data_IF_587462660200
#
_entry.id   IF_587462660200
#
_cell.length_a   1.000
_cell.length_b   1.000
_cell.length_c   1.000
_cell.angle_alpha   90.00
_cell.angle_beta   90.00
_cell.angle_gamma   90.00
#
_symmetry.space_group_name_H-M   'P 1'
#
loop_
_entity.id
_entity.type
_entity.pdbx_description
1 polymer ?
#
# COMPACT_ATOMS: atom_id res chain seq x y z
N UNK A 1 14.72 6.36 -31.59
CA UNK A 1 14.16 4.71 -31.16
C UNK A 1 12.82 4.79 -30.37
N UNK A 2 12.28 4.17 -30.03
CA UNK A 2 11.24 3.92 -29.30
C UNK A 2 11.53 2.30 -28.59
N UNK A 3 11.60 2.14 -27.40
CA UNK A 3 11.51 0.99 -27.21
C UNK A 3 10.10 1.11 -25.77
N UNK A 4 9.80 -0.09 -25.95
CA UNK A 4 8.40 0.05 -25.08
C UNK A 4 8.35 -1.48 -24.75
N UNK A 5 7.67 -1.70 -23.05
CA UNK A 5 8.07 -2.69 -22.20
C UNK A 5 6.85 -2.84 -21.45
N UNK A 6 5.74 -4.24 -21.41
CA UNK A 6 4.40 -4.88 -20.27
C UNK A 6 4.73 -4.94 -19.71
N UNK A 7 4.40 -4.76 -18.46
CA UNK A 7 4.65 -5.69 -17.37
C UNK A 7 3.49 -6.53 -17.01
N UNK A 8 3.40 -7.60 -16.32
CA UNK A 8 2.30 -7.97 -15.94
C UNK A 8 2.37 -8.52 -14.71
N UNK A 9 0.81 -8.47 -13.72
CA UNK A 9 0.88 -8.38 -12.80
C UNK A 9 0.39 -9.57 -11.90
N UNK A 10 0.65 -11.08 -11.16
CA UNK A 10 0.36 -12.18 -11.30
C UNK A 10 -0.60 -11.76 -10.12
N UNK A 11 -1.56 -12.47 -10.37
CA UNK A 11 -3.33 -12.93 -9.78
C UNK A 11 -3.07 -13.72 -8.53
N UNK A 12 -3.39 -13.12 -7.18
CA UNK A 12 -3.56 -14.23 -5.96
C UNK A 12 -4.40 -14.86 -5.73
N UNK A 13 -5.96 -14.38 -6.18
CA UNK A 13 -6.57 -15.33 -6.13
C UNK A 13 -7.32 -16.63 -7.31
N UNK A 14 -6.48 -16.33 -8.32
CA UNK A 14 -6.78 -17.07 -9.70
C UNK A 14 -5.30 -17.74 -10.11
N UNK A 15 -4.84 -18.69 -9.13
CA UNK A 15 -3.42 -19.12 -9.52
C UNK A 15 -3.10 -19.05 -11.41
N UNK A 16 -2.54 -18.98 -11.63
CA UNK A 16 -1.57 -19.13 -13.22
C UNK A 16 -2.26 -17.71 -13.88
N UNK A 17 -3.09 -17.06 -13.49
CA UNK A 17 -3.46 -15.73 -14.30
C UNK A 17 -2.94 -14.74 -14.13
N UNK A 18 -2.91 -13.76 -15.03
CA UNK A 18 -2.09 -12.46 -14.70
C UNK A 18 -2.98 -11.29 -15.56
N UNK A 19 -2.86 -10.58 -15.08
CA UNK A 19 -3.29 -9.26 -15.45
C UNK A 19 -2.61 -7.90 -16.11
N UNK A 20 -2.37 -7.22 -16.81
CA UNK A 20 -1.78 -6.10 -17.29
C UNK A 20 -1.38 -4.89 -15.92
N UNK A 21 -0.31 -5.00 -15.85
CA UNK A 21 0.27 -3.63 -15.13
C UNK A 21 0.66 -2.55 -15.89
N UNK A 22 1.71 -1.86 -15.71
CA UNK A 22 2.21 -1.04 -16.61
C UNK A 22 2.98 -0.91 -17.63
N UNK A 23 2.77 -0.03 -18.78
CA UNK A 23 3.81 0.42 -19.75
C UNK A 23 4.52 1.27 -19.45
N UNK A 24 6.20 0.59 -19.71
CA UNK A 24 7.35 2.02 -19.78
C UNK A 24 7.54 2.10 -21.27
N UNK A 25 7.57 2.97 -21.57
CA UNK A 25 7.73 3.75 -23.16
C UNK A 25 9.10 4.70 -22.78
N UNK A 26 10.25 4.20 -23.47
CA UNK A 26 11.43 5.10 -23.81
C UNK A 26 11.89 5.64 -25.26
N UNK A 27 11.39 7.14 -25.26
CA UNK A 27 11.61 7.68 -26.41
C UNK A 27 13.22 8.64 -26.68
N UNK A 28 14.03 8.11 -27.66
CA UNK A 28 15.06 9.11 -27.89
C UNK A 28 15.00 10.04 -29.15
N UNK A 29 14.90 11.35 -29.12
CA UNK A 29 15.35 11.90 -30.24
C UNK A 29 16.92 11.89 -30.59
N UNK A 30 16.76 12.94 -32.15
CA UNK A 30 17.80 13.09 -32.57
C UNK A 30 19.12 13.61 -32.32
N UNK A 31 18.61 14.49 -31.03
CA UNK A 31 19.43 15.25 -30.46
C UNK A 31 20.05 14.85 -28.78
N UNK A 32 19.77 13.64 -28.98
CA UNK A 32 19.81 12.70 -27.41
C UNK A 32 19.08 13.07 -26.45
N UNK A 33 18.02 13.65 -26.27
CA UNK A 33 16.85 13.95 -25.57
C UNK A 33 16.26 13.00 -25.63
N UNK A 34 15.98 12.05 -24.44
CA UNK A 34 15.61 10.90 -23.78
C UNK A 34 14.02 11.16 -22.75
N UNK A 35 12.75 10.83 -23.42
CA UNK A 35 11.67 10.84 -22.23
C UNK A 35 11.27 9.60 -22.43
N UNK A 36 10.75 8.91 -20.60
CA UNK A 36 10.36 7.78 -19.82
C UNK A 36 9.21 8.37 -19.49
N UNK A 37 8.40 7.46 -19.81
CA UNK A 37 6.95 7.54 -19.92
C UNK A 37 6.19 6.33 -18.98
N UNK A 38 5.51 6.73 -17.95
CA UNK A 38 4.86 5.11 -17.34
C UNK A 38 3.43 5.45 -17.91
N UNK A 39 2.93 4.65 -18.08
CA UNK A 39 1.39 4.13 -18.02
C UNK A 39 0.78 2.88 -17.98
N UNK A 40 -0.50 3.17 -17.38
CA UNK A 40 -1.08 2.14 -16.82
C UNK A 40 -2.18 2.67 -17.72
N UNK A 41 -3.22 1.21 -17.88
CA UNK A 41 -4.15 0.78 -19.22
C UNK A 41 -5.49 1.05 -17.86
N UNK A 42 -6.12 1.84 -18.80
CA UNK A 42 -7.73 2.48 -17.19
C UNK A 42 -8.73 2.08 -18.10
N UNK A 43 -8.95 0.62 -18.56
CA UNK A 43 -9.85 0.05 -19.12
C UNK A 43 -10.70 -0.73 -17.72
N UNK A 44 -11.83 -0.50 -18.54
CA UNK A 44 -12.92 -0.90 -17.46
C UNK A 44 -12.89 -2.55 -17.02
N UNK A 45 -12.41 -3.49 -17.95
CA UNK A 45 -12.05 -4.79 -17.80
C UNK A 45 -10.84 -5.26 -16.83
N UNK A 46 -10.12 -4.06 -16.80
CA UNK A 46 -8.67 -4.18 -16.30
C UNK A 46 -9.21 -3.75 -14.81
N UNK A 47 -9.82 -2.90 -14.98
CA UNK A 47 -10.21 -2.10 -13.00
C UNK A 47 -11.07 -3.20 -12.26
N UNK A 48 -11.69 -3.84 -13.04
CA UNK A 48 -12.43 -5.43 -12.17
C UNK A 48 -11.69 -6.20 -11.74
N UNK A 49 -11.00 -6.96 -12.78
CA UNK A 49 -9.83 -7.93 -12.82
C UNK A 49 -8.98 -7.02 -11.26
N UNK A 50 -8.65 -5.69 -10.89
CA UNK A 50 -7.91 -5.41 -10.06
C UNK A 50 -8.25 -5.79 -8.69
N UNK A 51 -9.96 -4.80 -8.71
CA UNK A 51 -10.85 -4.71 -7.92
C UNK A 51 -11.49 -6.27 -7.37
N UNK A 52 -11.47 -6.97 -7.98
CA UNK A 52 -11.95 -8.62 -7.54
C UNK A 52 -10.80 -8.87 -6.63
N UNK A 53 -9.61 -8.74 -6.82
CA UNK A 53 -8.53 -9.14 -6.17
C UNK A 53 -8.37 -8.11 -4.87
N UNK A 54 -8.84 -6.91 -5.23
CA UNK A 54 -8.62 -6.28 -3.76
C UNK A 54 -9.91 -6.51 -3.10
N UNK A 55 -10.45 -6.90 -3.47
CA UNK A 55 -12.05 -7.37 -2.55
C UNK A 55 -11.74 -8.58 -1.99
N UNK A 56 -11.02 -10.05 -2.93
CA UNK A 56 -10.41 -10.93 -2.37
C UNK A 56 -9.81 -10.71 -0.86
N UNK A 57 -8.63 -9.86 -1.33
CA UNK A 57 -7.55 -9.75 -0.14
C UNK A 57 -8.65 -8.79 1.03
N UNK A 58 -9.27 -8.31 0.98
CA UNK A 58 -10.03 -7.53 1.81
C UNK A 58 -10.97 -8.01 2.74
N UNK A 59 -11.21 -9.33 2.33
CA UNK A 59 -12.44 -10.85 2.91
C UNK A 59 -11.25 -11.12 3.66
N UNK A 60 -9.89 -11.73 3.18
CA UNK A 60 -9.10 -12.39 4.27
C UNK A 60 -8.39 -11.61 5.17
N UNK A 61 -8.15 -9.99 4.61
CA UNK A 61 -7.43 -8.81 5.48
C UNK A 61 -9.23 -8.73 6.81
N UNK A 62 -9.90 -9.13 6.65
CA UNK A 62 -10.98 -8.69 7.91
C UNK A 62 -11.36 -10.06 8.62
N UNK A 63 -11.18 -11.59 7.96
CA UNK A 63 -11.22 -12.81 8.48
C UNK A 63 -9.89 -12.87 9.50
N UNK A 64 -8.90 -12.70 8.42
CA UNK A 64 -7.57 -13.11 9.53
C UNK A 64 -7.67 -11.70 10.53
N UNK A 65 -7.82 -10.69 10.40
CA UNK A 65 -8.23 -9.36 11.34
C UNK A 65 -8.55 -9.57 12.36
N UNK A 66 -9.43 -10.16 12.07
CA UNK A 66 -10.23 -10.42 13.53
C UNK A 66 -9.87 -11.60 14.25
N UNK A 67 -9.58 -12.82 13.66
CA UNK A 67 -8.72 -14.09 14.40
C UNK A 67 -7.54 -13.56 14.92
N UNK A 68 -6.56 -12.44 15.03
CA UNK A 68 -5.42 -11.87 15.59
C UNK A 68 -6.31 -10.77 16.38
N UNK A 69 -7.34 -10.34 16.59
CA UNK A 69 -8.11 -9.71 18.01
C UNK A 69 -8.32 -10.93 18.81
N UNK A 70 -8.43 -11.90 18.52
CA UNK A 70 -8.49 -13.42 19.30
C UNK A 70 -7.48 -14.19 19.70
N UNK A 71 -6.48 -13.66 19.15
CA UNK A 71 -5.06 -14.66 18.89
C UNK A 71 -3.80 -13.80 19.63
N UNK A 72 -3.21 -14.38 20.12
CA UNK A 72 -1.47 -13.63 20.85
C UNK A 72 -0.47 -14.62 19.66
N UNK A 73 -0.94 -15.26 18.92
CA UNK A 73 0.44 -16.01 18.26
C UNK A 73 0.71 -14.85 16.85
N UNK A 74 2.48 -14.36 17.02
CA UNK A 74 3.31 -14.00 16.28
C UNK A 74 2.77 -14.65 14.89
N UNK A 75 2.25 -15.46 14.38
CA UNK A 75 2.18 -15.42 13.05
C UNK A 75 1.07 -15.34 12.10
N UNK A 76 -0.09 -14.74 12.82
CA UNK A 76 -1.35 -14.09 12.44
C UNK A 76 -0.99 -13.01 12.13
N UNK A 77 -0.17 -11.95 13.11
CA UNK A 77 -0.02 -10.65 12.65
C UNK A 77 1.15 -10.88 11.01
N UNK A 78 1.90 -11.57 10.92
CA UNK A 78 2.90 -11.76 9.95
C UNK A 78 1.62 -12.17 8.54
N UNK A 79 0.87 -12.74 8.61
CA UNK A 79 0.02 -13.05 7.30
C UNK A 79 -0.64 -11.85 7.45
N UNK A 80 -1.30 -11.01 8.55
CA UNK A 80 -1.97 -10.02 7.97
C UNK A 80 -1.59 -8.97 7.42
N UNK A 81 -0.24 -8.90 8.07
CA UNK A 81 0.77 -7.94 7.29
C UNK A 81 0.83 -7.69 5.76
N UNK A 82 1.34 -9.09 6.08
CA UNK A 82 1.47 -9.50 4.01
C UNK A 82 0.32 -9.19 3.37
N UNK A 83 -0.93 -9.18 3.87
CA UNK A 83 -2.14 -9.02 3.29
C UNK A 83 -2.48 -7.73 2.74
N UNK A 84 -1.87 -6.55 3.89
CA UNK A 84 -1.81 -5.37 4.19
C UNK A 84 -1.31 -4.73 2.80
N UNK A 85 -0.03 -5.60 2.32
CA UNK A 85 1.33 -4.89 1.89
C UNK A 85 0.71 -5.58 0.52
N UNK A 86 0.05 -6.67 0.10
CA UNK A 86 -0.13 -7.08 -1.09
C UNK A 86 -1.66 -6.29 -1.72
N UNK A 87 -2.81 -5.54 -0.42
CA UNK A 87 -3.43 -4.46 -1.04
C UNK A 87 -2.57 -3.75 -1.49
N UNK A 88 -1.65 -2.99 -1.06
CA UNK A 88 -0.80 -1.98 -1.74
C UNK A 88 -0.08 -2.20 -3.26
N UNK A 89 0.42 -3.24 -3.26
CA UNK A 89 0.66 -4.00 -4.72
C UNK A 89 0.22 -4.16 -5.68
N UNK A 90 -1.40 -4.23 -5.62
CA UNK A 90 -2.69 -4.26 -5.97
C UNK A 90 -2.94 -3.19 -6.44
N UNK A 91 -3.05 -1.83 -5.51
CA UNK A 91 -3.49 -0.28 -5.60
C UNK A 91 -2.51 0.31 -6.42
N UNK A 92 -1.54 -0.02 -6.26
CA UNK A 92 -0.41 0.54 -6.89
C UNK A 92 -0.05 0.31 -8.25
N UNK A 93 -0.20 -0.87 -8.35
CA UNK A 93 -0.63 -1.22 -10.04
C UNK A 93 -1.91 -0.77 -10.66
N UNK A 94 -2.98 -0.72 -9.68
CA UNK A 94 -4.24 -0.05 -10.77
C UNK A 94 -3.57 1.26 -10.86
N UNK A 95 -3.21 2.07 -9.83
CA UNK A 95 -3.59 3.23 -9.86
C UNK A 95 -4.74 4.26 -10.40
N UNK A 96 -5.38 3.74 -9.32
CA UNK A 96 -7.21 4.37 -9.43
C UNK A 96 -7.01 5.54 -9.48
N UNK A 97 -6.13 6.42 -8.53
CA UNK A 97 -7.16 8.20 -8.25
C UNK A 97 -5.38 8.73 -9.55
N UNK A 98 -5.97 9.59 -9.97
CA UNK A 98 -5.89 10.51 -10.79
C UNK A 98 -4.09 11.35 -10.94
N UNK A 99 -4.55 11.22 -9.12
CA UNK A 99 -3.13 12.51 -8.34
C UNK A 99 -3.13 11.49 -7.20
N UNK A 100 -2.06 11.47 -6.48
CA UNK A 100 -1.46 10.93 -5.19
C UNK A 100 -1.80 9.40 -4.71
N UNK A 101 -2.10 8.78 -5.49
CA UNK A 101 -2.27 6.86 -5.49
C UNK A 101 -0.93 6.56 -4.78
N UNK A 102 -0.09 6.93 -4.68
CA UNK A 102 1.11 6.60 -3.77
C UNK A 102 0.90 6.86 -2.31
N UNK A 103 0.86 8.33 -2.13
CA UNK A 103 0.70 9.02 -0.88
C UNK A 103 -0.42 8.33 0.00
N UNK A 104 -1.88 7.74 -0.93
CA UNK A 104 -2.84 6.95 -0.74
C UNK A 104 -2.67 5.66 -0.14
N UNK A 105 -1.73 5.13 -0.57
CA UNK A 105 -1.69 3.69 -0.33
C UNK A 105 -0.57 3.51 0.30
N UNK A 106 0.35 4.70 0.85
CA UNK A 106 1.50 4.81 1.63
C UNK A 106 0.45 4.84 3.07
N UNK A 107 0.05 5.51 3.05
CA UNK A 107 -1.29 6.85 4.89
C UNK A 107 -1.89 5.49 5.09
N UNK A 108 -2.62 4.58 4.11
CA UNK A 108 -3.05 3.28 4.22
C UNK A 108 -2.37 2.30 5.11
N UNK A 109 -1.51 2.10 4.56
CA UNK A 109 -0.87 0.82 5.03
C UNK A 109 0.11 1.10 6.17
N UNK A 110 0.64 2.63 6.40
CA UNK A 110 0.89 2.80 8.04
C UNK A 110 -0.20 2.60 8.92
N UNK A 111 -1.28 3.17 8.91
CA UNK A 111 -2.51 2.75 9.08
C UNK A 111 -2.67 1.78 9.86
N UNK A 112 -3.43 0.74 8.86
CA UNK A 112 -3.35 -0.85 8.65
C UNK A 112 -2.38 -1.51 9.65
N UNK A 113 -1.02 -1.14 9.21
CA UNK A 113 0.04 -1.64 10.31
C UNK A 113 0.29 -1.68 11.82
N UNK A 114 -0.22 -0.35 12.26
CA UNK A 114 -0.48 0.05 13.33
C UNK A 114 -1.71 -0.56 13.76
N UNK A 115 -2.86 -0.67 13.02
CA UNK A 115 -3.88 -1.54 13.79
C UNK A 115 -3.81 -3.07 13.91
N UNK A 116 -2.94 -3.76 13.12
CA UNK A 116 -2.42 -4.78 13.35
C UNK A 116 -1.41 -4.89 14.24
N UNK A 117 -0.84 -3.52 15.14
CA UNK A 117 0.15 -3.73 16.42
C UNK A 117 1.60 -3.68 16.23
N UNK A 118 1.66 -3.04 14.85
CA UNK A 118 3.22 -3.13 14.21
C UNK A 118 3.41 -1.47 14.17
N UNK A 119 4.16 -0.69 14.77
CA UNK A 119 4.89 -0.08 14.09
C UNK A 119 5.78 0.26 13.09
N UNK A 120 5.93 1.13 12.04
CA UNK A 120 7.31 1.33 11.17
C UNK A 120 8.36 2.16 11.52
N UNK A 121 9.11 1.38 12.07
CA UNK A 121 10.88 2.50 12.98
C UNK A 121 11.82 2.82 11.59
N UNK A 122 11.56 1.82 10.36
CA UNK A 122 12.47 2.40 9.01
C UNK A 122 11.93 3.36 8.44
N UNK A 123 12.87 3.43 7.02
CA UNK A 123 12.42 4.57 6.19
C UNK A 123 12.66 3.84 4.71
N UNK A 124 12.34 4.83 3.92
CA UNK A 124 12.12 4.35 2.51
C UNK A 124 13.45 4.49 2.07
N UNK A 125 14.18 3.88 1.52
CA UNK A 125 15.48 3.97 0.69
C UNK A 125 15.73 5.23 0.39
N UNK A 126 17.03 5.82 0.09
CA UNK A 126 17.08 6.91 -0.87
C UNK A 126 16.91 6.35 -2.34
N UNK A 127 16.21 7.10 -2.95
CA UNK A 127 16.07 6.53 -4.67
C UNK A 127 15.30 5.69 -4.86
N UNK A 128 14.44 5.15 -3.78
CA UNK A 128 13.38 4.14 -4.33
C UNK A 128 12.03 4.98 -3.69
N UNK A 129 10.90 4.67 -4.60
CA UNK A 129 9.59 4.83 -4.42
C UNK A 129 8.67 3.90 -4.27
N UNK A 130 7.23 3.39 -3.67
CA UNK A 130 7.22 2.79 -2.91
C UNK A 130 5.98 1.77 -3.92
N UNK A 131 5.51 2.71 -4.68
CA UNK A 131 4.69 2.84 -5.96
C UNK A 131 5.67 1.84 -7.15
N UNK A 132 6.86 2.15 -7.35
CA UNK A 132 7.64 1.80 -8.05
C UNK A 132 8.00 0.76 -7.57
N UNK A 133 8.50 0.22 -6.95
CA UNK A 133 8.54 -0.88 -6.42
C UNK A 133 7.55 -2.18 -6.22
N UNK A 134 6.34 -1.63 -5.80
CA UNK A 134 5.47 -2.28 -6.28
C UNK A 134 5.24 -2.60 -7.47
N UNK A 135 5.11 -1.74 -8.30
CA UNK A 135 4.99 -2.05 -9.96
C UNK A 135 6.07 -2.76 -10.59
N UNK A 136 7.21 -2.67 -10.41
CA UNK A 136 8.62 -3.64 -11.13
C UNK A 136 8.80 -4.46 -10.20
N UNK A 137 8.03 -5.16 -9.40
CA UNK A 137 8.71 -6.45 -8.42
C UNK A 137 7.68 -7.20 -8.84
N UNK A 138 8.04 -9.04 -9.51
CA UNK A 138 7.58 -9.78 -10.01
C UNK A 138 5.80 -10.63 -9.63
N UNK A 139 5.53 -10.33 -8.28
CA UNK A 139 5.01 -10.64 -7.02
C UNK A 139 4.73 -9.94 -5.86
N UNK A 140 3.01 -9.99 -5.41
CA UNK A 140 2.89 -9.11 -3.93
C UNK A 140 3.70 -10.04 -3.10
N UNK A 141 4.29 -11.16 -2.87
CA UNK A 141 5.21 -11.52 -1.73
C UNK A 141 6.34 -11.01 -2.07
N UNK A 142 7.23 -10.75 -3.34
CA UNK A 142 8.90 -10.33 -3.19
C UNK A 142 8.08 -8.82 -3.28
N UNK A 143 7.42 -7.98 -3.49
CA UNK A 143 7.12 -7.11 -2.66
C UNK A 143 7.29 -6.67 -1.45
N UNK A 144 6.09 -7.47 -0.63
CA UNK A 144 6.25 -7.72 0.88
C UNK A 144 7.66 -8.31 1.56
N UNK A 145 8.54 -8.86 1.22
CA UNK A 145 9.51 -9.03 1.48
C UNK A 145 10.81 -7.79 1.82
N UNK A 146 10.59 -7.14 0.39
CA UNK A 146 11.45 -5.87 -0.14
C UNK A 146 10.95 -5.04 1.22
N UNK A 147 9.46 -4.50 0.78
CA UNK A 147 8.50 -3.63 1.90
C UNK A 147 9.32 -3.56 3.61
N UNK A 148 8.92 -5.25 3.80
CA UNK A 148 9.24 -5.44 5.39
C UNK A 148 10.96 -4.79 5.71
N UNK A 149 11.29 -5.23 4.77
CA UNK A 149 12.47 -5.11 5.00
C UNK A 149 12.64 -3.31 5.59
N UNK A 150 12.94 -2.75 4.60
CA UNK A 150 13.18 -1.34 5.12
C UNK A 150 12.09 -0.51 5.74
N UNK A 151 10.76 -1.03 5.84
CA UNK A 151 10.03 -0.62 7.00
C UNK A 151 10.38 -1.09 8.41
N UNK A 152 11.25 -2.09 8.68
CA UNK A 152 11.56 -2.20 9.91
C UNK A 152 10.41 -2.84 11.25
N UNK A 153 9.61 -3.66 10.25
CA UNK A 153 8.41 -3.19 11.41
C UNK A 153 8.93 -4.21 12.96
N UNK A 154 8.32 -3.17 13.92
CA UNK A 154 8.30 -3.50 15.58
C UNK A 154 6.98 -3.91 16.23
N UNK A 155 7.17 -4.30 17.21
CA UNK A 155 5.97 -4.23 17.85
C UNK A 155 5.42 -2.84 18.73
N UNK A 156 4.67 -2.30 18.54
CA UNK A 156 4.13 -1.07 19.33
C UNK A 156 4.46 -1.03 20.74
N UNK A 157 4.50 0.15 20.78
CA UNK A 157 5.09 0.06 22.42
C UNK A 157 3.72 0.22 23.35
N UNK A 158 4.01 -0.19 24.35
CA UNK A 158 2.79 -0.44 25.74
C UNK A 158 1.93 0.78 26.14
N UNK A 159 2.50 1.58 25.91
CA UNK A 159 1.58 3.22 26.15
C UNK A 159 0.50 2.93 24.83
N UNK A 160 1.12 2.62 23.89
CA UNK A 160 0.19 2.50 22.64
C UNK A 160 -0.87 2.28 22.51
N UNK A 161 -1.28 0.72 24.07
CA UNK A 161 -2.60 0.19 24.62
C UNK A 161 -3.29 1.45 25.24
N UNK A 162 -2.66 2.04 26.00
CA UNK A 162 -3.65 3.28 26.93
C UNK A 162 -4.44 4.15 26.16
N UNK A 163 -4.25 4.14 24.85
CA UNK A 163 -4.92 5.04 23.76
C UNK A 163 -6.48 4.85 24.04
N UNK A 164 -7.17 5.71 23.72
CA UNK A 164 -8.70 5.53 23.78
C UNK A 164 -8.78 5.33 22.24
N UNK A 165 -10.22 4.13 21.91
CA UNK A 165 -10.43 3.91 20.59
C UNK A 165 -10.85 4.89 19.72
N UNK A 166 -10.22 4.99 18.31
CA UNK A 166 -10.60 6.11 17.63
C UNK A 166 -12.61 6.34 17.16
N UNK A 167 -12.89 4.29 16.94
CA UNK A 167 -14.36 4.78 17.22
C UNK A 167 -15.26 4.84 17.99
N UNK A 168 -14.64 4.60 19.25
CA UNK A 168 -15.67 5.36 20.68
C UNK A 168 -15.59 6.45 20.79
N UNK A 169 -14.55 7.08 20.38
CA UNK A 169 -13.80 8.46 20.55
C UNK A 169 -14.35 9.78 19.48
N UNK A 170 -14.45 9.09 17.92
CA UNK A 170 -15.26 9.54 16.75
C UNK A 170 -16.08 8.61 16.58
N UNK A 171 -17.38 8.80 16.75
CA UNK A 171 -18.36 7.84 16.25
C UNK A 171 -18.84 8.57 14.67
N UNK A 172 -18.67 9.54 14.12
CA UNK A 172 -18.94 10.09 13.02
C UNK A 172 -17.61 10.12 12.16
N UNK A 173 -18.33 9.88 10.60
CA UNK A 173 -17.31 10.67 9.57
C UNK A 173 -17.11 11.78 9.84
N UNK A 174 -17.92 12.87 10.27
CA UNK A 174 -17.83 13.73 10.50
C UNK A 174 -17.05 14.54 11.74
N UNK A 175 -17.70 13.91 12.55
CA UNK A 175 -16.45 14.29 13.96
C UNK A 175 -14.98 13.39 13.31
N UNK A 176 -14.43 12.72 12.93
CA UNK A 176 -13.05 12.35 12.25
C UNK A 176 -12.95 13.35 11.43
N UNK A 177 -13.08 13.85 10.70
CA UNK A 177 -12.96 14.62 9.34
C UNK A 177 -12.93 16.02 10.11
N UNK A 178 -13.57 16.81 11.21
CA UNK A 178 -13.19 17.70 12.07
C UNK A 178 -12.22 17.68 12.92
N UNK A 179 -11.68 16.85 13.49
CA UNK A 179 -10.53 16.58 14.07
C UNK A 179 -9.16 16.49 13.26
N UNK A 180 -9.31 15.53 12.03
CA UNK A 180 -8.48 16.16 11.20
C UNK A 180 -7.81 17.65 10.08
N UNK A 181 -9.22 18.27 10.49
CA UNK A 181 -8.87 19.22 9.52
C UNK A 181 -8.48 20.37 10.85
N UNK A 182 -8.37 20.07 12.21
CA UNK A 182 -8.33 20.76 13.15
C UNK A 182 -6.45 21.40 13.75
N UNK A 183 -6.31 22.98 13.51
CA UNK A 183 -4.96 23.19 13.39
C UNK A 183 -3.96 22.59 14.58
N UNK A 184 -3.42 21.58 14.27
CA UNK A 184 -2.54 20.67 14.86
C UNK A 184 -0.63 21.56 15.87
N UNK A 185 -0.85 22.90 14.75
CA UNK A 185 0.62 23.99 15.08
C UNK A 185 0.90 23.72 16.94
N UNK A 186 -0.34 23.54 17.63
CA UNK A 186 -0.42 24.52 18.98
C UNK A 186 0.44 22.93 19.65
N UNK A 187 -0.80 22.07 19.22
CA UNK A 187 -0.32 20.70 20.17
C UNK A 187 0.82 19.49 19.27
N UNK A 188 1.08 19.70 18.28
CA UNK A 188 2.62 18.90 17.67
C UNK A 188 3.51 19.80 17.38
N UNK A 189 4.64 20.51 18.08
CA UNK A 189 5.70 20.93 17.86
C UNK A 189 6.56 20.56 16.61
N UNK A 190 6.41 21.30 15.46
CA UNK A 190 7.31 20.68 14.32
C UNK A 190 8.59 20.77 14.36
N UNK A 191 9.36 19.87 14.66
CA UNK A 191 10.68 19.78 14.90
C UNK A 191 11.24 20.13 13.12
N UNK A 192 11.95 21.18 13.11
CA UNK A 192 12.70 21.82 12.06
C UNK A 192 14.10 20.73 12.12
#
# INVERSE_FOLDING_TARGET
MASRSNSKVPSMKDLGKEYDGFTITITGDRVGNMLFSVETQTTEERTQQYQSEIESIYKDLTAKGKALMLSTELGDADAVCNLILSLVYYFCNLMPLSRGSSVVAYSVVMGALMASGKEVVGRIPKGKLVDFEAMTTPSPESFSKTAKNWMNLMSLPVWYQSLPSVAETFPSSRTMIEVLNTDSSSHCPKKS
#
